data_IF_389740296693
#
_entry.id   IF_389740296693
#
_cell.length_a   1.000
_cell.length_b   1.000
_cell.length_c   1.000
_cell.angle_alpha   90.00
_cell.angle_beta   90.00
_cell.angle_gamma   90.00
#
_symmetry.space_group_name_H-M   'P 1'
#
loop_
_entity.id
_entity.type
_entity.pdbx_description
1 polymer ?
#
# COMPACT_ATOMS: atom_id res chain seq x y z
N UNK A 1 -5.92 -15.42 -5.86
CA UNK A 1 -6.69 -15.64 -4.58
C UNK A 1 -7.81 -14.35 -4.58
N UNK A 2 -7.57 -12.99 -4.55
CA UNK A 2 -8.33 -12.06 -4.64
C UNK A 2 -9.37 -11.98 -5.61
N UNK A 3 -8.35 -11.98 -7.04
CA UNK A 3 -9.26 -11.56 -8.30
C UNK A 3 -9.93 -13.08 -8.53
N UNK A 4 -9.74 -14.55 -7.89
CA UNK A 4 -10.81 -15.60 -8.54
C UNK A 4 -11.87 -15.55 -7.59
N UNK A 5 -11.74 -15.14 -6.44
CA UNK A 5 -12.40 -15.24 -5.23
C UNK A 5 -13.47 -14.10 -4.81
N UNK A 6 -13.35 -12.87 -5.57
CA UNK A 6 -14.17 -11.68 -6.29
C UNK A 6 -15.22 -12.08 -7.06
N UNK A 7 -16.42 -11.32 -6.55
CA UNK A 7 -17.32 -10.83 -7.99
C UNK A 7 -16.53 -10.39 -8.20
N UNK A 8 -17.38 -10.43 -10.32
CA UNK A 8 -16.20 -10.00 -11.41
C UNK A 8 -17.83 -9.49 -12.02
N UNK A 9 -19.05 -9.35 -11.28
CA UNK A 9 -20.11 -8.74 -12.25
C UNK A 9 -20.15 -7.30 -12.57
N UNK A 10 -19.28 -6.61 -11.61
CA UNK A 10 -18.98 -5.00 -12.08
C UNK A 10 -18.05 -4.85 -12.90
N UNK A 11 -17.05 -5.53 -13.22
CA UNK A 11 -15.73 -5.40 -13.53
C UNK A 11 -16.43 -5.98 -15.11
N UNK A 12 -17.14 -7.04 -15.41
CA UNK A 12 -17.84 -7.51 -16.63
C UNK A 12 -18.64 -6.71 -17.21
N UNK A 13 -19.80 -5.64 -16.25
CA UNK A 13 -20.65 -4.60 -17.11
C UNK A 13 -19.78 -3.42 -17.43
N UNK A 14 -18.33 -3.22 -16.50
CA UNK A 14 -17.75 -1.90 -17.53
C UNK A 14 -17.28 -2.56 -18.06
N UNK A 15 -16.61 -3.75 -18.66
CA UNK A 15 -15.51 -3.92 -20.00
C UNK A 15 -17.02 -3.99 -21.39
N UNK A 16 -18.28 -4.03 -21.19
CA UNK A 16 -19.40 -4.48 -21.95
C UNK A 16 -19.76 -2.58 -22.15
N UNK A 17 -19.52 -2.09 -21.24
CA UNK A 17 -20.10 -0.83 -21.33
C UNK A 17 -19.12 -0.30 -21.80
N UNK A 18 -17.86 -0.27 -21.78
CA UNK A 18 -16.77 0.89 -22.07
C UNK A 18 -16.56 0.13 -23.76
N UNK A 19 -16.80 -0.52 -23.60
CA UNK A 19 -16.46 -1.31 -25.52
C UNK A 19 -17.33 -1.07 -26.05
N UNK A 20 -18.61 -0.79 -25.62
CA UNK A 20 -20.14 -0.61 -26.61
C UNK A 20 -19.60 1.10 -26.57
N UNK A 21 -19.12 1.92 -25.90
CA UNK A 21 -18.69 3.87 -26.08
C UNK A 21 -17.84 3.76 -26.85
N UNK A 22 -16.80 3.08 -26.88
CA UNK A 22 -15.59 3.68 -26.84
C UNK A 22 -14.84 2.66 -28.06
N UNK A 23 -15.58 0.91 -28.44
CA UNK A 23 -15.18 0.66 -29.26
C UNK A 23 -14.25 -0.68 -28.84
N UNK A 24 -14.34 -1.31 -29.40
CA UNK A 24 -14.05 -2.84 -28.84
C UNK A 24 -12.02 -3.34 -28.22
N UNK A 25 -12.06 -3.41 -27.32
CA UNK A 25 -10.67 -3.25 -27.20
C UNK A 25 -10.46 -2.43 -26.07
N UNK A 26 -11.39 -1.22 -26.22
CA UNK A 26 -11.05 0.61 -25.19
C UNK A 26 -11.39 -0.18 -23.65
N UNK A 27 -12.06 -0.58 -22.99
CA UNK A 27 -11.65 -1.58 -21.70
C UNK A 27 -10.22 -2.09 -21.64
N UNK A 28 -9.28 -2.65 -22.36
CA UNK A 28 -7.93 -3.61 -22.28
C UNK A 28 -7.36 -1.90 -22.79
N UNK A 29 -7.41 -1.11 -23.16
CA UNK A 29 -6.69 0.03 -23.19
C UNK A 29 -6.52 1.10 -21.74
N UNK A 30 -7.71 1.01 -21.58
CA UNK A 30 -8.04 1.78 -20.01
C UNK A 30 -7.23 0.93 -19.22
N UNK A 31 -7.86 -0.10 -19.05
CA UNK A 31 -6.70 -0.83 -17.96
C UNK A 31 -5.42 -1.12 -17.94
N UNK A 32 -4.77 -0.73 -19.63
CA UNK A 32 -3.11 -1.49 -19.22
C UNK A 32 -2.42 0.72 -19.07
N UNK A 33 -3.15 1.20 -19.31
CA UNK A 33 -3.11 2.95 -19.00
C UNK A 33 -3.29 3.23 -17.55
N UNK A 34 -4.43 2.63 -17.21
CA UNK A 34 -4.40 2.53 -15.37
C UNK A 34 -3.50 1.88 -14.66
N UNK A 35 -2.80 1.06 -15.11
CA UNK A 35 -1.94 0.23 -14.67
C UNK A 35 -0.38 0.66 -14.78
N UNK A 36 0.15 1.25 -15.82
CA UNK A 36 1.16 2.28 -16.45
C UNK A 36 1.17 2.96 -15.57
N UNK A 37 -0.15 3.88 -15.37
CA UNK A 37 -0.02 5.44 -14.35
C UNK A 37 0.31 4.78 -12.75
N UNK A 38 -0.53 3.70 -12.28
CA UNK A 38 -0.06 2.95 -10.92
C UNK A 38 1.26 2.67 -10.89
N UNK A 39 1.59 2.14 -11.78
CA UNK A 39 3.36 2.07 -11.48
C UNK A 39 3.99 2.71 -11.70
N UNK A 40 4.16 4.17 -12.24
CA UNK A 40 4.66 5.29 -12.11
C UNK A 40 4.63 6.05 -10.72
N UNK A 41 3.09 6.03 -10.18
CA UNK A 41 3.16 6.44 -8.76
C UNK A 41 3.61 5.51 -7.54
N UNK A 42 3.50 4.13 -7.85
CA UNK A 42 4.24 2.88 -6.82
C UNK A 42 5.76 3.16 -6.67
N UNK A 43 6.52 3.31 -7.87
CA UNK A 43 7.59 3.43 -8.16
C UNK A 43 8.10 4.57 -7.41
N UNK A 44 7.60 6.02 -8.13
CA UNK A 44 7.84 7.59 -6.90
C UNK A 44 7.70 7.09 -5.52
N UNK A 45 7.00 6.41 -5.09
CA UNK A 45 6.43 6.32 -3.46
C UNK A 45 7.88 5.56 -2.94
N UNK A 46 8.06 4.34 -3.95
CA UNK A 46 9.19 3.38 -3.17
C UNK A 46 10.31 3.80 -3.32
N UNK A 47 11.07 5.08 -4.29
CA UNK A 47 12.17 5.65 -4.67
C UNK A 47 11.88 6.32 -2.88
N UNK A 48 10.93 7.53 -3.11
CA UNK A 48 11.07 8.47 -1.69
C UNK A 48 11.35 7.58 -0.57
N UNK A 49 10.39 6.85 -0.24
CA UNK A 49 10.85 6.14 0.87
C UNK A 49 12.03 5.35 0.89
N UNK A 50 12.82 4.66 0.19
CA UNK A 50 13.58 3.88 0.00
C UNK A 50 15.39 4.87 0.22
N UNK A 51 14.95 6.17 -0.54
CA UNK A 51 16.21 7.28 -0.28
C UNK A 51 15.94 7.84 0.75
N UNK A 52 14.79 7.98 1.52
CA UNK A 52 14.37 8.54 2.77
C UNK A 52 15.32 8.08 4.23
N UNK A 53 14.82 6.67 3.70
CA UNK A 53 15.03 5.78 4.84
C UNK A 53 16.85 5.71 4.90
N UNK A 54 17.51 5.54 3.91
CA UNK A 54 18.78 5.19 3.35
C UNK A 54 19.57 7.07 4.09
N UNK A 55 18.94 7.78 3.86
CA UNK A 55 19.45 9.21 4.52
C UNK A 55 19.38 9.35 5.50
N UNK A 56 18.04 8.99 6.36
CA UNK A 56 17.53 8.98 7.79
C UNK A 56 18.31 7.96 8.91
N UNK A 57 18.86 7.10 8.63
CA UNK A 57 19.44 6.09 8.86
C UNK A 57 20.96 6.55 9.22
N UNK A 58 21.70 6.75 7.77
CA UNK A 58 23.22 7.69 7.90
C UNK A 58 23.09 8.96 8.99
N UNK A 59 21.95 9.43 9.05
CA UNK A 59 22.14 10.99 9.66
C UNK A 59 21.93 10.50 11.29
N UNK A 60 20.71 9.76 11.37
CA UNK A 60 20.62 8.82 12.67
C UNK A 60 22.32 8.25 13.55
N UNK A 61 22.74 7.39 12.56
CA UNK A 61 23.74 6.78 12.97
C UNK A 61 25.36 7.51 13.01
N UNK A 62 25.42 8.92 12.38
CA UNK A 62 26.09 9.92 12.59
C UNK A 62 25.87 10.49 13.86
N UNK A 63 24.67 11.06 14.48
CA UNK A 63 24.37 11.93 15.34
C UNK A 63 24.24 10.60 16.66
N UNK A 64 24.75 9.42 16.75
CA UNK A 64 24.02 8.32 18.17
C UNK A 64 23.07 8.44 18.35
N UNK A 65 21.70 8.24 17.31
CA UNK A 65 20.51 8.86 17.94
C UNK A 65 19.37 7.75 17.32
N UNK A 66 19.96 6.09 16.81
CA UNK A 66 19.29 5.27 16.65
C UNK A 66 18.95 4.60 18.22
N UNK A 67 17.65 4.26 18.33
CA UNK A 67 17.20 3.59 19.37
C UNK A 67 16.67 2.01 19.23
N UNK A 68 17.08 1.16 20.12
CA UNK A 68 16.40 -0.43 19.74
C UNK A 68 15.45 -0.18 20.66
N UNK A 69 14.40 -1.16 20.33
CA UNK A 69 13.28 -1.27 21.04
C UNK A 69 13.00 -2.75 21.82
N UNK A 70 12.27 -3.27 22.40
CA UNK A 70 12.43 -4.58 23.29
C UNK A 70 12.67 -5.27 22.21
N UNK A 71 11.81 -5.27 20.62
CA UNK A 71 11.97 -6.62 19.97
C UNK A 71 13.27 -6.77 19.24
N UNK A 72 14.18 -5.56 19.28
CA UNK A 72 15.15 -5.34 18.54
C UNK A 72 15.35 -4.78 17.28
N UNK A 73 14.44 -4.06 17.19
CA UNK A 73 14.17 -3.15 15.83
C UNK A 73 14.55 -1.76 16.14
N UNK A 74 15.18 -1.19 15.10
CA UNK A 74 16.26 0.13 15.08
C UNK A 74 14.99 1.10 15.06
N UNK A 75 14.52 1.95 15.27
CA UNK A 75 13.94 2.92 15.65
C UNK A 75 14.89 4.28 15.39
N UNK A 76 14.30 4.71 14.49
CA UNK A 76 15.18 6.81 13.95
C UNK A 76 13.80 7.42 14.32
N UNK A 77 14.66 8.50 15.07
CA UNK A 77 13.69 9.81 15.44
C UNK A 77 12.80 10.29 14.28
N UNK A 78 11.73 9.92 14.74
CA UNK A 78 10.45 10.73 13.69
C UNK A 78 11.24 12.02 13.17
N UNK A 79 11.73 12.96 13.75
CA UNK A 79 12.25 14.31 13.19
C UNK A 79 13.67 14.28 12.11
N UNK A 80 14.12 12.48 12.47
CA UNK A 80 15.25 12.70 11.30
C UNK A 80 14.06 12.10 10.07
N UNK A 81 13.77 10.92 10.21
CA UNK A 81 12.82 10.41 9.20
C UNK A 81 12.39 11.62 8.71
N UNK A 82 11.68 12.30 9.36
CA UNK A 82 10.51 13.64 8.61
C UNK A 82 11.69 14.58 7.74
N UNK A 83 12.60 15.10 8.16
CA UNK A 83 13.82 15.49 7.68
C UNK A 83 13.82 15.02 6.06
N UNK A 84 14.35 13.69 6.56
CA UNK A 84 15.16 12.88 5.64
C UNK A 84 13.99 13.01 4.20
N UNK A 85 12.92 12.31 4.15
CA UNK A 85 11.13 12.77 3.93
C UNK A 85 11.26 13.61 2.76
N UNK A 86 11.28 15.04 3.83
CA UNK A 86 10.84 16.10 3.09
C UNK A 86 12.21 16.96 2.06
N UNK A 87 13.75 15.94 2.42
CA UNK A 87 14.82 16.61 1.85
C UNK A 87 14.84 15.86 0.03
N UNK A 88 14.27 14.53 -0.03
CA UNK A 88 14.17 13.81 -0.79
C UNK A 88 13.09 14.26 -1.87
N UNK A 89 11.87 14.30 -1.38
CA UNK A 89 10.73 14.96 -1.84
C UNK A 89 10.82 16.18 -2.78
N UNK A 90 11.65 17.35 -2.02
CA UNK A 90 11.85 18.53 -3.03
C UNK A 90 13.00 17.88 -3.89
N UNK A 91 13.53 17.08 -4.11
CA UNK A 91 14.38 16.41 -5.41
C UNK A 91 13.67 15.01 -6.15
N UNK A 92 12.58 14.76 -6.01
CA UNK A 92 11.89 13.58 -6.53
C UNK A 92 11.96 13.85 -8.39
N UNK A 93 12.66 12.85 -8.64
CA UNK A 93 12.26 12.78 -10.26
C UNK A 93 11.31 12.89 -11.23
N UNK A 94 10.87 13.96 -11.65
CA UNK A 94 9.62 14.07 -12.85
C UNK A 94 9.26 12.23 -13.16
N UNK A 95 7.90 12.68 -13.30
CA UNK A 95 6.98 11.21 -13.71
C UNK A 95 6.43 12.36 -14.93
N UNK A 96 5.61 10.81 -15.75
CA UNK A 96 5.01 11.02 -16.89
C UNK A 96 3.77 11.60 -16.64
N UNK A 97 3.45 12.91 -17.53
CA UNK A 97 2.22 14.24 -17.12
C UNK A 97 1.01 12.96 -16.74
N UNK A 98 0.82 11.89 -16.89
CA UNK A 98 -0.48 10.87 -17.33
C UNK A 98 -0.40 10.16 -15.71
N UNK A 99 0.74 10.21 -14.60
CA UNK A 99 0.66 9.79 -13.91
C UNK A 99 1.06 11.27 -12.54
N UNK A 100 1.31 12.55 -13.25
CA UNK A 100 1.85 13.61 -11.95
C UNK A 100 1.41 13.58 -11.17
N UNK A 101 -0.31 13.63 -11.35
CA UNK A 101 -0.95 14.15 -10.09
C UNK A 101 -0.94 13.28 -8.98
N UNK A 102 -1.16 11.65 -9.55
CA UNK A 102 -1.60 10.67 -8.41
C UNK A 102 0.03 10.62 -7.36
N UNK A 103 0.89 10.74 -8.32
CA UNK A 103 2.77 10.51 -7.59
C UNK A 103 2.42 11.53 -7.04
N UNK A 104 2.19 12.88 -7.12
CA UNK A 104 2.35 14.22 -6.20
C UNK A 104 1.84 14.14 -4.71
N UNK A 105 0.63 13.56 -5.01
CA UNK A 105 -0.70 13.49 -3.93
C UNK A 105 0.41 12.41 -3.03
N UNK A 106 0.34 11.13 -3.22
CA UNK A 106 0.98 10.24 -2.93
C UNK A 106 2.38 10.82 -2.31
N UNK A 107 3.18 11.21 -2.69
CA UNK A 107 4.61 11.48 -2.34
C UNK A 107 4.42 12.58 -1.00
N UNK A 108 3.29 13.67 -1.42
CA UNK A 108 3.14 14.72 -0.13
C UNK A 108 2.26 14.26 0.53
N UNK A 109 1.38 12.91 0.84
CA UNK A 109 0.92 12.49 1.88
C UNK A 109 1.83 11.55 2.45
N UNK A 110 2.60 11.01 2.05
CA UNK A 110 3.91 10.13 2.43
C UNK A 110 4.77 11.10 3.59
N UNK A 111 4.94 12.57 3.05
CA UNK A 111 5.99 12.95 3.53
C UNK A 111 5.41 13.68 4.32
N UNK A 112 4.15 14.47 4.94
CA UNK A 112 3.36 14.72 5.86
C UNK A 112 2.82 13.81 7.20
N UNK A 113 2.62 12.30 6.66
CA UNK A 113 2.38 11.59 7.30
C UNK A 113 2.96 10.40 8.13
N UNK A 114 4.09 10.23 7.33
CA UNK A 114 4.79 8.82 7.57
C UNK A 114 5.95 9.57 8.88
N UNK A 115 6.40 8.87 10.08
CA UNK A 115 7.56 9.15 10.86
C UNK A 115 8.28 8.51 11.16
N UNK A 116 7.95 6.95 10.67
CA UNK A 116 9.53 6.33 10.60
C UNK A 116 9.08 5.34 9.35
N UNK A 117 9.94 5.06 9.46
CA UNK A 117 10.04 3.64 7.81
C UNK A 117 10.68 2.71 8.49
N UNK A 118 10.05 1.04 8.33
CA UNK A 118 10.77 0.10 8.53
C UNK A 118 11.20 -0.67 7.03
N UNK A 119 10.21 -0.85 6.25
CA UNK A 119 10.77 -1.47 5.39
C UNK A 119 9.17 -0.60 3.36
N UNK A 120 10.26 -0.74 2.62
CA UNK A 120 9.15 -0.35 1.40
C UNK A 120 9.87 -1.80 0.36
N UNK A 121 8.30 -2.19 -0.33
CA UNK A 121 8.33 -3.29 -1.07
C UNK A 121 9.03 -4.04 -1.13
N UNK A 122 8.45 -4.96 -0.24
CA UNK A 122 9.39 -6.02 0.57
C UNK A 122 8.08 -7.48 0.13
N UNK A 123 8.77 -8.21 -0.09
CA UNK A 123 7.94 -9.55 -0.26
C UNK A 123 7.35 -10.33 0.92
N UNK A 124 6.38 -10.80 1.06
CA UNK A 124 5.56 -11.49 2.18
C UNK A 124 5.31 -12.87 1.33
N UNK A 125 5.05 -14.22 2.38
CA UNK A 125 4.59 -15.51 1.92
C UNK A 125 3.96 -15.71 3.10
N UNK A 126 2.93 -17.10 3.20
CA UNK A 126 2.52 -17.62 4.35
C UNK A 126 2.47 -19.00 4.08
N UNK A 127 2.11 -20.21 4.71
CA UNK A 127 2.55 -21.13 4.59
C UNK A 127 0.52 -21.51 4.36
N UNK A 128 -0.37 -21.28 4.18
CA UNK A 128 -1.34 -20.99 3.26
C UNK A 128 -1.58 -20.93 1.88
N UNK A 129 -0.29 -20.94 1.59
CA UNK A 129 -0.25 -20.83 -0.16
C UNK A 129 0.04 -19.66 -0.84
N UNK A 130 -0.43 -18.49 -0.61
CA UNK A 130 -0.25 -17.42 -0.60
C UNK A 130 1.34 -16.54 -0.45
N UNK A 131 1.30 -15.68 -1.63
CA UNK A 131 3.02 -14.12 -1.45
C UNK A 131 2.23 -13.01 -2.11
N UNK A 132 2.81 -12.15 -1.56
CA UNK A 132 2.26 -10.87 -2.23
C UNK A 132 3.76 -9.70 -1.98
N UNK A 133 3.84 -8.51 -2.41
CA UNK A 133 4.65 -7.81 -2.18
C UNK A 133 3.86 -6.23 -1.42
N UNK A 134 4.00 -6.03 -0.45
CA UNK A 134 3.45 -5.21 0.51
C UNK A 134 4.44 -3.80 -0.09
N UNK A 135 3.67 -2.41 -0.22
CA UNK A 135 3.80 -1.13 -0.83
C UNK A 135 5.02 -0.89 0.29
N UNK A 136 4.06 -0.44 1.42
CA UNK A 136 4.75 0.14 2.82
C UNK A 136 4.60 -0.53 4.28
N UNK A 137 5.65 -0.42 5.14
CA UNK A 137 5.63 -1.01 6.88
C UNK A 137 6.11 0.30 7.26
N UNK A 138 5.21 1.10 8.18
CA UNK A 138 5.47 2.48 8.52
C UNK A 138 5.03 2.86 9.63
N UNK A 139 5.40 3.96 10.52
CA UNK A 139 4.39 4.58 11.58
C UNK A 139 4.15 5.93 11.08
N UNK A 140 3.04 6.32 10.97
CA UNK A 140 2.00 7.68 10.91
C UNK A 140 1.95 8.81 12.02
N UNK A 141 1.51 9.75 11.71
CA UNK A 141 1.20 10.60 12.68
C UNK A 141 0.35 10.36 13.26
N UNK A 142 0.31 10.76 14.34
CA UNK A 142 -0.88 10.52 15.59
C UNK A 142 -0.89 8.96 15.58
N UNK A 143 -0.04 7.92 15.38
CA UNK A 143 -0.66 6.55 15.78
C UNK A 143 1.00 6.40 16.15
N UNK A 144 1.05 5.19 17.38
CA UNK A 144 2.27 4.90 17.66
C UNK A 144 2.54 3.49 17.17
N UNK A 145 2.05 2.74 16.42
CA UNK A 145 2.09 1.41 16.31
C UNK A 145 2.51 1.15 15.03
N UNK A 146 3.02 0.25 14.49
CA UNK A 146 3.44 -0.41 13.13
C UNK A 146 2.77 -0.23 12.11
N UNK A 147 2.16 0.61 10.95
CA UNK A 147 0.96 0.24 9.83
C UNK A 147 1.49 -0.56 8.81
N UNK A 148 0.84 -0.86 8.15
CA UNK A 148 0.69 -1.40 7.16
C UNK A 148 0.06 -0.55 5.90
N UNK A 149 0.87 -0.18 4.92
CA UNK A 149 0.41 0.73 3.82
C UNK A 149 0.39 0.29 2.54
N UNK A 150 -1.04 0.17 2.15
CA UNK A 150 -0.77 0.20 0.20
C UNK A 150 -1.48 0.96 -0.15
N UNK A 151 -0.50 1.58 -1.37
CA UNK A 151 -0.96 2.13 -2.69
C UNK A 151 -2.03 1.93 -3.17
N UNK A 152 -2.89 2.77 -3.59
CA UNK A 152 -3.85 2.97 -4.84
C UNK A 152 -3.41 3.85 -5.87
N UNK A 153 -3.95 3.78 -7.21
CA UNK A 153 -4.57 4.99 -7.82
C UNK A 153 -6.16 4.84 -8.60
N UNK A 154 -7.16 5.81 -8.34
CA UNK A 154 -8.00 6.10 -8.63
C UNK A 154 -8.33 7.23 -9.25
N UNK A 155 -9.25 7.30 -10.41
CA UNK A 155 -9.89 8.13 -10.30
C UNK A 155 -11.19 8.70 -10.27
N UNK A 156 -12.07 7.78 -9.50
CA UNK A 156 -13.12 7.79 -8.34
C UNK A 156 -12.67 7.92 -6.69
N UNK A 157 -14.20 8.27 -6.31
CA UNK A 157 -13.59 8.14 -4.76
C UNK A 157 -14.16 6.53 -4.81
N UNK A 158 -13.26 5.79 -3.86
CA UNK A 158 -13.58 5.03 -3.51
C UNK A 158 -14.02 4.35 -2.25
N UNK A 159 -14.16 5.45 -1.27
CA UNK A 159 -14.03 5.14 0.05
C UNK A 159 -15.49 5.09 0.77
N UNK A 160 -16.58 5.88 0.04
CA UNK A 160 -17.83 5.27 0.72
C UNK A 160 -18.21 3.54 0.05
N UNK A 161 -17.05 2.90 -0.71
CA UNK A 161 -16.87 1.51 -0.85
C UNK A 161 -16.18 0.71 0.07
N UNK A 162 -15.56 1.49 0.76
CA UNK A 162 -14.45 0.48 1.47
C UNK A 162 -14.76 0.21 2.99
N UNK A 163 -15.49 -1.18 2.75
CA UNK A 163 -15.50 -2.06 4.31
C UNK A 163 -14.94 -3.07 4.37
N UNK A 164 -15.10 -3.77 5.43
CA UNK A 164 -14.66 -4.80 5.53
C UNK A 164 -14.35 -6.06 4.07
N UNK A 165 -15.27 -6.39 3.44
CA UNK A 165 -15.58 -6.96 2.53
C UNK A 165 -14.45 -6.71 1.11
N UNK A 166 -14.10 -5.61 1.39
CA UNK A 166 -13.45 -4.51 -0.05
C UNK A 166 -12.17 -5.01 0.02
N UNK A 167 -11.75 -5.65 -1.58
CA UNK A 167 -10.22 -6.56 -2.01
C UNK A 167 -9.01 -5.90 -1.71
N UNK A 168 -9.37 -4.48 -1.57
CA UNK A 168 -7.96 -3.77 -0.62
C UNK A 168 -7.68 -3.97 1.33
N UNK A 169 -9.31 -4.31 1.55
CA UNK A 169 -8.83 -4.22 3.31
C UNK A 169 -8.35 -6.03 3.10
N UNK A 170 -8.86 -6.75 2.58
CA UNK A 170 -8.21 -8.52 2.50
C UNK A 170 -6.99 -8.24 2.22
N UNK A 171 -6.63 -7.01 0.99
CA UNK A 171 -5.13 -7.08 0.68
C UNK A 171 -4.22 -7.13 2.27
N UNK A 172 -4.26 -5.94 3.02
CA UNK A 172 -3.66 -5.62 4.06
C UNK A 172 -3.83 -6.67 5.51
N UNK A 173 -4.73 -7.41 4.85
CA UNK A 173 -4.75 -9.05 6.22
C UNK A 173 -3.96 -9.30 5.33
N UNK A 174 -3.69 -9.78 4.29
CA UNK A 174 -2.95 -10.80 3.44
C UNK A 174 -1.62 -10.63 3.92
N UNK A 175 -0.98 -9.32 3.98
CA UNK A 175 0.29 -8.64 3.36
C UNK A 175 0.58 -8.76 5.76
N UNK A 176 -0.26 -8.54 6.47
CA UNK A 176 0.03 -8.52 7.62
C UNK A 176 0.14 -9.95 8.62
N UNK A 177 -0.44 -11.06 7.66
CA UNK A 177 -0.27 -12.60 7.84
C UNK A 177 0.20 -13.00 7.49
N UNK A 178 1.36 -12.56 6.14
CA UNK A 178 2.44 -12.90 5.65
C UNK A 178 3.47 -11.93 6.69
N UNK A 179 3.69 -11.22 7.06
CA UNK A 179 5.13 -10.62 7.74
C UNK A 179 4.89 -11.13 9.23
N UNK A 180 4.04 -11.68 9.54
CA UNK A 180 3.60 -12.42 11.10
C UNK A 180 4.33 -13.67 11.07
N UNK A 181 4.39 -14.21 9.98
CA UNK A 181 4.64 -15.44 9.38
C UNK A 181 5.99 -15.56 9.78
N UNK A 182 7.33 -14.53 8.89
CA UNK A 182 8.21 -13.87 8.87
C UNK A 182 8.81 -13.49 10.04
N UNK A 183 7.74 -12.45 10.74
CA UNK A 183 8.93 -11.54 11.92
C UNK A 183 8.20 -11.74 13.00
N UNK A 184 8.84 -11.47 13.68
CA UNK A 184 8.05 -10.82 15.35
C UNK A 184 7.25 -9.89 15.71
N UNK A 185 7.24 -9.17 13.97
CA UNK A 185 6.40 -7.61 14.05
C UNK A 185 5.31 -7.79 14.30
N UNK A 186 4.73 -7.07 15.37
CA UNK A 186 3.34 -6.95 15.48
C UNK A 186 2.78 -5.36 14.74
N UNK A 187 1.82 -5.77 13.69
CA UNK A 187 1.61 -4.13 13.03
C UNK A 187 0.69 -4.07 13.80
N UNK A 188 -0.24 -3.06 14.24
CA UNK A 188 -1.40 -2.15 14.74
C UNK A 188 -2.52 -1.56 13.91
N UNK A 189 -2.26 -1.53 12.51
CA UNK A 189 -2.87 -1.22 11.75
C UNK A 189 -2.42 -0.95 10.65
N UNK A 190 -3.77 -0.62 9.61
CA UNK A 190 -3.91 -0.57 8.05
C UNK A 190 -4.29 0.57 7.50
N UNK A 191 -3.90 1.04 6.14
CA UNK A 191 -4.03 1.97 5.45
C UNK A 191 -4.35 1.59 3.89
N UNK A 192 -4.90 2.16 3.64
CA UNK A 192 -5.10 2.19 2.04
C UNK A 192 -5.31 3.63 1.32
N UNK A 193 -4.27 3.84 0.67
CA UNK A 193 -3.99 5.37 0.23
C UNK A 193 -4.38 5.60 -1.17
N UNK A 194 -5.62 5.91 -1.42
CA UNK A 194 -5.82 6.31 -2.92
C UNK A 194 -5.64 7.49 -3.69
N UNK A 195 -3.95 7.87 -4.27
CA UNK A 195 -3.90 8.65 -4.83
C UNK A 195 -4.60 8.88 -5.82
N UNK A 196 -5.48 10.01 -6.06
CA UNK A 196 -5.95 10.96 -6.97
C UNK A 196 -5.39 11.60 -7.93
N UNK A 197 -5.97 11.63 -9.21
CA UNK A 197 -5.41 12.61 -10.24
C UNK A 197 -5.16 14.10 -9.86
N UNK A 198 -6.04 14.35 -8.61
CA UNK A 198 -6.13 15.63 -8.38
C UNK A 198 -4.80 16.45 -7.37
N UNK A 199 -4.08 15.67 -7.23
CA UNK A 199 -3.12 15.46 -6.07
C UNK A 199 -3.35 15.12 -4.70
N UNK A 200 -4.40 15.25 -4.15
CA UNK A 200 -5.07 14.63 -2.76
C UNK A 200 -6.02 13.44 -2.33
N UNK A 201 -5.09 12.54 -1.71
CA UNK A 201 -5.20 11.29 -1.58
C UNK A 201 -6.59 10.95 -1.09
N UNK A 202 -7.46 10.18 -0.90
CA UNK A 202 -8.45 9.34 0.06
C UNK A 202 -7.71 8.44 0.64
N UNK A 203 -8.07 8.53 2.01
CA UNK A 203 -7.29 7.68 2.78
C UNK A 203 -8.47 6.66 3.81
N UNK A 204 -8.26 5.56 3.40
CA UNK A 204 -9.20 4.63 4.53
C UNK A 204 -8.17 3.99 5.52
N UNK A 205 -8.00 3.94 6.60
CA UNK A 205 -7.39 3.62 7.80
C UNK A 205 -7.97 2.70 8.73
N UNK A 206 -7.50 1.56 8.89
CA UNK A 206 -7.64 0.52 9.96
C UNK A 206 -6.84 -0.08 11.14
N UNK A 207 -8.07 0.01 12.34
CA UNK A 207 -7.26 -0.16 13.83
C UNK A 207 -6.66 -1.56 13.66
N UNK A 208 -6.33 -2.07 14.89
CA UNK A 208 -5.97 -3.18 14.70
C UNK A 208 -6.51 -4.49 15.01
N UNK A 209 -7.96 -4.14 15.74
CA UNK A 209 -8.95 -5.21 15.79
C UNK A 209 -9.27 -5.30 14.40
N UNK A 210 -9.57 -4.23 13.41
CA UNK A 210 -10.27 -4.70 12.21
C UNK A 210 -9.13 -4.88 10.92
N UNK A 211 -7.86 -4.84 11.52
CA UNK A 211 -7.23 -5.55 10.79
C UNK A 211 -6.94 -6.72 10.86
N UNK A 212 -7.44 -7.43 12.24
CA UNK A 212 -7.68 -9.12 12.34
C UNK A 212 -8.88 -9.72 11.47
N UNK A 213 -9.95 -8.92 11.74
CA UNK A 213 -11.04 -9.50 10.71
C UNK A 213 -10.46 -9.27 9.36
N UNK A 214 -9.93 -8.59 9.18
CA UNK A 214 -9.40 -8.43 7.70
C UNK A 214 -8.58 -9.90 7.34
N UNK A 215 -7.59 -10.45 8.14
CA UNK A 215 -6.89 -11.24 8.30
C UNK A 215 -7.96 -12.72 8.16
N UNK A 216 -8.88 -12.62 8.85
CA UNK A 216 -9.43 -13.87 9.36
C UNK A 216 -10.62 -13.85 8.25
N UNK A 217 -11.24 -13.37 7.12
CA UNK A 217 -11.58 -12.67 5.76
C UNK A 217 -10.98 -13.05 4.96
N UNK A 218 -9.51 -13.03 4.69
CA UNK A 218 -8.16 -13.47 3.76
C UNK A 218 -8.56 -15.01 3.98
N UNK A 219 -8.34 -15.67 5.01
CA UNK A 219 -7.89 -16.81 4.96
C UNK A 219 -9.10 -17.72 4.79
N UNK A 220 -10.33 -17.36 5.11
CA UNK A 220 -11.67 -17.86 4.13
C UNK A 220 -11.93 -17.94 3.17
N UNK A 221 -10.85 -16.52 2.26
CA UNK A 221 -10.94 -16.71 0.95
C UNK A 221 -9.90 -17.59 0.36
N UNK A 222 -8.53 -17.96 1.40
CA UNK A 222 -7.74 -19.13 0.89
C UNK A 222 -8.22 -19.94 1.02
N UNK A 223 -9.02 -20.46 2.06
CA UNK A 223 -10.05 -22.19 1.73
C UNK A 223 -10.93 -22.05 0.86
N UNK A 224 -11.49 -21.04 0.17
CA UNK A 224 -12.39 -21.16 -0.65
C UNK A 224 -11.83 -21.48 -1.96
N UNK A 225 -10.39 -20.94 -2.06
CA UNK A 225 -9.81 -21.25 -3.66
C UNK A 225 -9.85 -22.34 -3.61
N UNK A 226 -9.21 -22.93 -2.61
CA UNK A 226 -8.23 -24.12 -2.99
C UNK A 226 -9.42 -25.44 -2.76
N UNK A 227 -10.40 -25.29 -1.83
CA UNK A 227 -11.69 -25.78 -2.44
C UNK A 227 -11.82 -25.99 -3.91
N UNK A 228 -12.34 -24.70 -4.29
CA UNK A 228 -12.56 -24.55 -5.98
C UNK A 228 -11.43 -25.85 -6.80
N UNK A 229 -10.12 -25.61 -6.31
CA UNK A 229 -9.07 -25.78 -7.18
C UNK A 229 -8.56 -27.53 -7.16
N UNK A 230 -9.67 -27.45 -6.09
CA UNK A 230 -9.77 -29.45 -6.08
C UNK A 230 -10.62 -30.37 -6.52
N UNK A 231 -11.80 -29.30 -6.97
CA UNK A 231 -13.53 -30.00 -7.59
C UNK A 231 -12.93 -29.81 -9.45
#
# INVERSE_FOLDING_TARGET
ILGQTSDRTGLEQWVARTDKFYGAGAAIQERDTAAKRGNMAHNQAEYLLKTAQRLARSTANKRNAIKWDSNGLARIPAPITQWALKKVHENLPEVGWSAAGYARGLAGWITENVTEIFASEFSIHHPAGFAGTCDALVTLKGHSGITICDWKTSNTNKLPYMNSDHQYVHQLGAYSLGLQNLTSLRVEGGAVVLARRTGEPDVYTMNQDELVQAEDAYLARVAQYQSQAHS
#
